data_IF_052903355857
#
_entry.id   IF_052903355857
#
_cell.length_a   1.000
_cell.length_b   1.000
_cell.length_c   1.000
_cell.angle_alpha   90.00
_cell.angle_beta   90.00
_cell.angle_gamma   90.00
#
_symmetry.space_group_name_H-M   'P 1'
#
loop_
_entity.id
_entity.type
_entity.pdbx_description
1 polymer ?
#
# COMPACT_ATOMS: atom_id res chain seq x y z
N UNK A 1 1.94 -39.52 44.91
CA UNK A 1 1.38 -39.32 43.97
C UNK A 1 0.86 -37.82 44.12
N UNK A 2 0.85 -36.57 45.35
CA UNK A 2 0.26 -35.77 45.64
C UNK A 2 1.13 -34.65 44.64
N UNK A 3 2.57 -34.74 45.06
CA UNK A 3 3.72 -33.96 44.07
C UNK A 3 3.63 -33.93 42.38
N UNK A 4 3.20 -35.26 41.69
CA UNK A 4 3.35 -35.33 40.68
C UNK A 4 2.25 -34.40 40.08
N UNK A 5 0.88 -34.56 40.85
CA UNK A 5 0.00 -33.63 40.75
C UNK A 5 -0.44 -32.11 40.82
N UNK A 6 0.68 -31.75 41.67
CA UNK A 6 0.98 -30.48 41.95
C UNK A 6 1.87 -29.94 40.97
N UNK A 7 2.86 -30.80 40.52
CA UNK A 7 3.48 -30.35 39.52
C UNK A 7 2.87 -30.11 37.76
N UNK A 8 1.71 -30.97 38.09
CA UNK A 8 1.17 -31.01 36.72
C UNK A 8 0.01 -29.90 36.25
N UNK A 9 -0.18 -29.39 37.59
CA UNK A 9 -1.27 -28.45 37.69
C UNK A 9 -0.57 -26.99 37.82
N UNK A 10 0.36 -26.88 38.28
CA UNK A 10 1.46 -25.90 38.25
C UNK A 10 2.15 -25.64 36.78
N UNK A 11 2.50 -26.57 36.31
CA UNK A 11 2.90 -26.71 34.48
C UNK A 11 1.66 -26.53 33.68
N UNK A 12 0.50 -26.61 34.08
CA UNK A 12 -0.56 -26.43 32.97
C UNK A 12 -1.11 -24.68 33.44
N UNK A 13 -1.36 -24.00 34.84
CA UNK A 13 -1.60 -22.83 35.61
C UNK A 13 -0.31 -22.05 34.49
N UNK A 14 0.97 -22.54 34.34
CA UNK A 14 1.83 -21.53 33.61
C UNK A 14 1.70 -21.27 32.33
N UNK A 15 1.20 -22.82 31.86
CA UNK A 15 0.61 -22.59 30.72
C UNK A 15 -0.62 -22.03 30.29
N UNK A 16 -1.03 -21.99 31.13
CA UNK A 16 -2.55 -20.83 30.72
C UNK A 16 -2.37 -19.54 30.99
N UNK A 17 -1.30 -19.34 31.75
CA UNK A 17 -0.93 -17.74 31.92
C UNK A 17 -0.09 -17.12 30.57
N UNK A 18 0.82 -18.10 30.88
CA UNK A 18 1.23 -17.43 29.10
C UNK A 18 0.83 -17.22 27.83
N UNK A 19 -0.28 -18.29 27.74
CA UNK A 19 -1.50 -18.28 26.76
C UNK A 19 -2.30 -17.22 27.22
N UNK A 20 -2.62 -16.88 28.50
CA UNK A 20 -3.68 -15.35 28.29
C UNK A 20 -2.97 -14.12 28.38
N UNK A 21 -1.44 -14.42 28.20
CA UNK A 21 -0.68 -13.22 27.79
C UNK A 21 -0.10 -12.65 26.81
N UNK A 22 -0.11 -13.58 25.91
CA UNK A 22 0.05 -13.93 24.51
C UNK A 22 -1.12 -13.08 23.79
N UNK A 23 -2.08 -13.79 24.21
CA UNK A 23 -3.62 -13.44 23.70
C UNK A 23 -3.90 -11.99 24.06
N UNK A 24 -3.86 -11.58 25.13
CA UNK A 24 -4.08 -10.13 25.49
C UNK A 24 -3.06 -9.20 24.50
N UNK A 25 -1.73 -9.24 24.95
CA UNK A 25 -1.13 -8.50 23.72
C UNK A 25 -1.68 -8.76 22.31
N UNK A 26 -1.72 -9.91 22.06
CA UNK A 26 -2.13 -10.22 20.38
C UNK A 26 -3.22 -9.40 20.32
N UNK A 27 -4.43 -9.03 21.11
CA UNK A 27 -5.64 -8.57 20.88
C UNK A 27 -5.50 -7.27 21.30
N UNK A 28 -4.92 -6.58 22.01
CA UNK A 28 -4.13 -5.29 21.90
C UNK A 28 -3.38 -4.46 21.08
N UNK A 29 -2.64 -4.87 20.52
CA UNK A 29 -1.60 -5.04 19.25
C UNK A 29 -3.00 -4.71 17.90
N UNK A 30 -3.41 -5.57 17.87
CA UNK A 30 -4.82 -5.33 16.71
C UNK A 30 -5.76 -4.40 17.07
N UNK A 31 -5.76 -4.44 18.05
CA UNK A 31 -6.90 -3.02 18.63
C UNK A 31 -6.24 -1.76 18.44
N UNK A 32 -5.12 -1.54 18.62
CA UNK A 32 -4.52 -0.40 18.37
C UNK A 32 -4.33 -0.19 16.68
N UNK A 33 -3.66 -1.25 15.89
CA UNK A 33 -3.29 -0.71 14.50
C UNK A 33 -4.60 -0.61 13.84
N UNK A 34 -6.04 -1.18 14.50
CA UNK A 34 -7.47 -1.35 13.97
C UNK A 34 -7.31 0.42 14.16
N UNK A 35 -7.34 0.94 15.66
CA UNK A 35 -7.57 2.11 15.88
C UNK A 35 -6.68 3.25 15.26
N UNK A 36 -5.64 2.92 15.00
CA UNK A 36 -4.72 3.92 14.44
C UNK A 36 -5.01 4.02 12.68
N UNK A 37 -5.35 3.03 11.78
CA UNK A 37 -5.95 3.09 11.15
C UNK A 37 -7.21 3.43 10.63
N UNK A 38 -7.91 3.85 11.58
CA UNK A 38 -9.31 4.84 11.35
C UNK A 38 -9.25 6.17 11.81
N UNK A 39 -7.44 6.26 12.04
CA UNK A 39 -7.40 7.64 12.00
C UNK A 39 -6.61 8.59 10.63
N UNK A 40 -6.92 7.76 9.55
CA UNK A 40 -6.20 7.67 8.43
C UNK A 40 -4.66 7.65 8.22
N UNK A 41 -4.07 7.04 9.06
CA UNK A 41 -2.16 6.72 9.61
C UNK A 41 -2.35 5.52 9.36
N UNK A 42 -0.79 5.46 7.69
CA UNK A 42 -0.90 4.48 7.10
C UNK A 42 0.87 4.58 7.51
N UNK A 43 1.33 3.03 7.48
CA UNK A 43 2.93 3.06 7.62
C UNK A 43 3.38 2.17 6.25
N UNK A 44 4.28 2.82 5.40
CA UNK A 44 4.81 3.01 3.91
C UNK A 44 5.87 2.10 4.35
N UNK A 45 6.19 1.13 3.51
CA UNK A 45 7.35 0.03 3.95
C UNK A 45 7.61 -0.51 2.06
N UNK A 46 7.28 0.56 0.97
CA UNK A 46 7.60 0.02 -0.34
C UNK A 46 8.51 1.74 -0.61
N UNK A 47 9.27 1.36 -1.26
CA UNK A 47 10.35 2.45 -1.65
C UNK A 47 10.40 3.43 -2.24
N UNK A 48 8.80 3.26 -3.25
CA UNK A 48 8.31 3.85 -4.31
C UNK A 48 8.08 5.68 -3.57
N UNK A 49 8.01 5.99 -2.43
CA UNK A 49 8.08 6.99 -1.63
C UNK A 49 8.77 6.81 -0.80
N UNK A 50 9.37 7.86 -0.05
CA UNK A 50 9.71 7.91 1.60
C UNK A 50 8.86 6.85 2.78
N UNK A 51 10.02 6.04 3.41
CA UNK A 51 9.34 5.01 3.91
C UNK A 51 9.44 5.66 5.79
N UNK A 52 8.02 5.09 6.20
CA UNK A 52 7.40 5.82 7.36
C UNK A 52 5.57 5.94 7.27
N UNK A 53 5.76 6.50 8.58
CA UNK A 53 4.08 6.96 8.92
C UNK A 53 4.07 8.05 7.76
N UNK A 54 2.69 8.05 7.34
CA UNK A 54 1.83 8.97 6.51
C UNK A 54 0.37 8.98 7.61
N UNK A 55 -0.17 10.35 7.42
CA UNK A 55 -1.49 10.41 7.35
C UNK A 55 -2.17 11.24 5.73
N UNK A 56 -2.93 10.37 5.97
CA UNK A 56 -4.30 10.32 5.31
C UNK A 56 -5.42 11.99 5.30
N UNK A 57 -5.33 12.82 4.63
CA UNK A 57 -6.01 14.21 5.48
C UNK A 57 -7.00 14.10 3.99
N UNK A 58 -8.22 14.69 4.20
CA UNK A 58 -9.14 15.17 3.13
C UNK A 58 -8.68 16.22 2.50
N UNK A 59 -8.21 16.58 1.23
CA UNK A 59 -8.32 17.99 0.52
C UNK A 59 -9.07 18.94 1.00
N UNK A 60 -8.58 20.20 1.33
CA UNK A 60 -9.03 21.47 1.76
C UNK A 60 -9.27 22.34 0.69
N UNK A 61 -8.55 21.82 -0.78
CA UNK A 61 -8.42 22.48 -2.08
C UNK A 61 -8.34 21.38 -3.11
N UNK A 62 -8.97 22.24 -4.07
CA UNK A 62 -8.44 21.18 -5.47
C UNK A 62 -6.52 20.41 -5.68
N UNK A 63 -6.59 19.00 -6.00
CA UNK A 63 -5.48 19.01 -6.19
C UNK A 63 -4.84 18.91 -7.35
N UNK A 64 -3.75 19.50 -6.94
CA UNK A 64 -2.55 20.22 -8.46
C UNK A 64 -1.56 19.08 -8.59
N UNK A 65 -0.64 19.33 -9.29
CA UNK A 65 0.22 18.93 -9.97
C UNK A 65 1.42 19.20 -8.70
N UNK A 66 2.19 18.17 -8.52
CA UNK A 66 3.24 18.36 -7.44
C UNK A 66 2.31 17.61 -5.66
N UNK A 67 1.35 17.39 -6.01
CA UNK A 67 0.58 16.86 -4.68
C UNK A 67 1.01 15.60 -4.79
N UNK A 68 1.36 15.23 -3.26
CA UNK A 68 1.07 13.87 -3.52
C UNK A 68 -0.18 13.04 -2.20
N UNK A 69 -0.68 12.39 -3.12
CA UNK A 69 -1.94 11.93 -3.36
C UNK A 69 -2.20 9.84 -2.72
N UNK A 70 -2.92 9.41 -2.25
CA UNK A 70 -3.73 8.66 -1.52
C UNK A 70 -4.65 7.90 -2.71
N UNK A 71 -4.26 7.02 -3.16
CA UNK A 71 -5.52 6.52 -4.51
C UNK A 71 -5.21 5.01 -4.12
N UNK A 72 -6.57 4.61 -4.71
CA UNK A 72 -7.12 3.14 -4.67
C UNK A 72 -6.94 2.76 -6.13
N UNK A 73 -5.93 1.66 -6.90
CA UNK A 73 -6.00 1.17 -7.77
C UNK A 73 -7.48 0.99 -8.44
N UNK A 74 -7.72 1.40 -9.66
CA UNK A 74 -9.02 0.70 -10.42
C UNK A 74 -9.09 -0.57 -10.39
N UNK A 75 -10.28 -1.04 -11.09
CA UNK A 75 -10.42 -2.73 -10.80
C UNK A 75 -10.13 -2.55 -12.55
N UNK A 76 -8.90 -2.64 -13.06
CA UNK A 76 -8.65 -2.86 -14.29
C UNK A 76 -7.86 -4.14 -14.91
N UNK A 77 -8.00 -4.72 -15.61
CA UNK A 77 -6.95 -5.98 -15.90
C UNK A 77 -5.77 -5.97 -15.70
N UNK A 78 -5.24 -4.83 -15.75
CA UNK A 78 -3.99 -4.42 -15.44
C UNK A 78 -3.46 -4.08 -13.84
N UNK A 79 -4.63 -3.56 -13.36
CA UNK A 79 -4.26 -4.14 -12.04
C UNK A 79 -4.37 -5.11 -11.28
N UNK A 80 -5.52 -5.88 -11.58
CA UNK A 80 -5.67 -7.33 -11.31
C UNK A 80 -3.99 -8.45 -11.72
N UNK A 81 -3.70 -7.63 -12.85
CA UNK A 81 -2.48 -8.83 -13.16
C UNK A 81 -1.18 -8.21 -12.25
N UNK A 82 -1.26 -7.15 -11.82
CA UNK A 82 -0.36 -6.37 -11.24
C UNK A 82 -0.27 -7.01 -9.64
N UNK A 83 -1.28 -6.97 -9.26
CA UNK A 83 -1.69 -7.82 -8.25
C UNK A 83 -1.27 -9.54 -8.01
N UNK A 84 -1.75 -10.28 -9.37
CA UNK A 84 -1.62 -11.22 -9.52
C UNK A 84 0.42 -11.79 -9.83
N UNK A 85 1.02 -10.75 -9.71
CA UNK A 85 2.18 -10.62 -10.07
C UNK A 85 3.03 -10.05 -8.85
N UNK A 86 2.21 -9.33 -7.91
CA UNK A 86 3.26 -8.98 -6.57
C UNK A 86 3.42 -7.37 -6.64
N UNK A 87 3.27 -6.89 -7.29
CA UNK A 87 3.24 -5.52 -7.57
C UNK A 87 2.26 -4.78 -6.26
N UNK A 88 1.22 -4.74 -6.10
CA UNK A 88 0.44 -4.51 -5.09
C UNK A 88 0.46 -5.57 -3.92
N UNK A 89 0.59 -4.41 -2.60
CA UNK A 89 0.22 -4.62 -1.57
C UNK A 89 -1.03 -5.11 -0.99
N UNK A 90 -1.37 -6.03 0.26
CA UNK A 90 -2.99 -6.63 0.61
C UNK A 90 -3.27 -5.04 1.01
N UNK A 91 -4.82 -4.75 1.28
CA UNK A 91 -5.44 -3.60 1.99
C UNK A 91 -6.64 -3.60 1.36
N UNK A 92 -7.17 -2.40 1.94
CA UNK A 92 -8.94 -2.66 2.15
C UNK A 92 -9.34 -1.84 0.69
N UNK A 93 -8.68 -1.44 -0.17
CA UNK A 93 -9.19 -1.18 -1.55
C UNK A 93 -10.38 -1.86 -2.37
N UNK A 94 -11.19 -2.36 -3.13
CA UNK A 94 -11.62 -2.91 -3.83
C UNK A 94 -10.47 -3.85 -5.01
N UNK A 95 -10.57 -5.27 -4.82
CA UNK A 95 -9.70 -6.04 -5.85
C UNK A 95 -8.47 -6.51 -3.99
N UNK A 96 -9.15 -6.21 -2.98
CA UNK A 96 -7.75 -6.26 -1.69
C UNK A 96 -6.57 -5.46 -2.19
N UNK A 97 -6.29 -4.48 -2.34
CA UNK A 97 -5.06 -3.65 -2.51
C UNK A 97 -4.70 -2.77 -1.15
N UNK A 98 -3.86 -2.44 -0.99
CA UNK A 98 -3.44 -1.75 -0.53
C UNK A 98 -3.30 -0.31 -1.64
N UNK A 99 -4.20 0.95 -0.56
CA UNK A 99 -3.76 2.17 -1.68
C UNK A 99 -2.36 2.46 -1.68
N UNK A 100 -2.15 3.10 -2.85
CA UNK A 100 -1.09 3.93 -3.38
C UNK A 100 -0.84 5.21 -2.60
N UNK A 101 0.24 5.36 -2.49
CA UNK A 101 1.08 6.79 -2.41
C UNK A 101 1.56 7.25 -3.69
N UNK A 102 1.10 8.53 -4.25
CA UNK A 102 1.56 8.64 -5.63
C UNK A 102 1.51 10.17 -5.98
N UNK A 103 2.53 10.83 -6.31
CA UNK A 103 2.50 11.74 -6.94
C UNK A 103 1.73 12.67 -8.04
N UNK A 104 1.22 13.84 -8.52
CA UNK A 104 -0.28 13.98 -9.32
C UNK A 104 1.17 14.63 -10.37
N UNK A 105 1.28 14.23 -11.77
CA UNK A 105 2.43 14.93 -12.95
C UNK A 105 1.45 15.74 -13.57
N UNK A 106 -0.43 15.51 -13.71
CA UNK A 106 -0.89 16.01 -14.94
C UNK A 106 -2.32 15.83 -14.38
N UNK A 107 -3.32 17.34 -14.75
CA UNK A 107 -4.29 17.55 -14.24
C UNK A 107 -5.49 17.54 -15.77
N UNK A 108 -6.44 17.64 -15.24
CA UNK A 108 -7.32 17.90 -16.69
C UNK A 108 -6.94 18.67 -17.97
N UNK A 109 -6.94 17.87 -19.11
CA UNK A 109 -6.75 18.57 -20.11
C UNK A 109 -4.98 18.51 -20.49
N UNK A 110 -4.43 18.35 -19.87
CA UNK A 110 -2.87 17.71 -20.25
C UNK A 110 -2.78 16.49 -20.97
N UNK A 111 -2.09 16.57 -21.38
CA UNK A 111 -1.51 15.21 -22.91
C UNK A 111 -0.32 14.48 -22.19
N UNK A 112 -0.69 13.47 -22.25
CA UNK A 112 0.30 12.62 -21.54
C UNK A 112 1.08 11.39 -22.83
N UNK A 113 2.11 11.33 -23.01
CA UNK A 113 2.85 10.85 -23.77
C UNK A 113 3.89 9.79 -23.16
N UNK A 114 3.75 8.01 -23.38
CA UNK A 114 4.55 7.46 -22.79
C UNK A 114 5.63 6.69 -23.83
N UNK A 115 6.56 6.75 -23.78
CA UNK A 115 7.53 6.03 -25.20
C UNK A 115 8.46 5.45 -24.28
N UNK A 116 9.94 6.42 -24.90
CA UNK A 116 10.95 5.87 -23.83
C UNK A 116 11.17 6.07 -22.45
N UNK A 117 10.67 7.40 -22.39
CA UNK A 117 9.92 8.35 -21.00
C UNK A 117 8.72 8.83 -21.59
N UNK A 118 8.37 9.39 -19.89
CA UNK A 118 6.85 10.37 -20.14
C UNK A 118 6.71 11.64 -20.26
N UNK A 119 5.95 12.16 -20.94
CA UNK A 119 6.19 13.49 -21.46
C UNK A 119 4.76 13.81 -21.48
N UNK A 120 4.25 14.92 -20.74
CA UNK A 120 3.37 15.54 -20.08
C UNK A 120 3.51 17.34 -20.99
N UNK A 121 2.57 17.65 -21.73
CA UNK A 121 2.38 18.39 -23.14
C UNK A 121 3.63 18.80 -23.76
N UNK A 122 4.26 17.36 -23.76
CA UNK A 122 5.34 17.82 -24.84
C UNK A 122 6.84 17.57 -23.91
N UNK A 123 6.79 18.31 -22.61
CA UNK A 123 8.03 18.04 -21.94
C UNK A 123 8.06 17.23 -20.85
N UNK A 124 9.30 16.26 -21.26
CA UNK A 124 9.79 15.45 -20.21
C UNK A 124 9.78 15.81 -18.84
N UNK A 125 9.06 14.36 -18.02
CA UNK A 125 9.08 13.93 -16.64
C UNK A 125 10.19 13.34 -16.09
N UNK A 126 11.01 14.34 -15.09
CA UNK A 126 12.17 13.58 -14.83
C UNK A 126 12.04 12.22 -13.93
N UNK A 127 12.94 11.50 -14.06
CA UNK A 127 13.14 9.84 -13.65
C UNK A 127 12.09 8.92 -14.16
N UNK A 128 11.48 9.44 -15.86
CA UNK A 128 10.18 8.85 -16.43
C UNK A 128 10.63 7.57 -16.93
N UNK A 129 11.61 7.00 -16.92
CA UNK A 129 12.10 5.91 -18.14
C UNK A 129 11.13 5.02 -18.13
N UNK A 130 11.02 4.26 -19.09
CA UNK A 130 9.69 3.24 -19.03
C UNK A 130 10.72 2.21 -19.03
N UNK A 131 10.18 0.96 -17.96
CA UNK A 131 10.94 0.23 -17.88
C UNK A 131 9.96 -1.21 -18.50
N UNK A 132 10.27 -2.15 -19.55
CA UNK A 132 10.04 -2.70 -20.51
C UNK A 132 9.87 -4.32 -19.32
N UNK A 133 10.79 -4.17 -18.64
CA UNK A 133 11.07 -5.68 -17.56
C UNK A 133 10.96 -4.98 -16.32
N UNK A 134 10.09 -6.00 -15.61
CA UNK A 134 9.79 -5.97 -14.32
C UNK A 134 11.07 -6.16 -13.56
N UNK A 135 11.47 -6.32 -12.17
CA UNK A 135 12.27 -7.03 -11.30
C UNK A 135 12.48 -8.14 -11.06
N UNK A 136 11.70 -9.29 -12.00
CA UNK A 136 11.27 -10.31 -12.07
C UNK A 136 12.08 -10.67 -13.05
N UNK A 137 12.08 -10.11 -14.23
CA UNK A 137 12.09 -9.93 -15.96
C UNK A 137 11.43 -10.52 -16.85
N UNK A 138 10.01 -10.13 -16.28
CA UNK A 138 8.77 -11.09 -17.05
C UNK A 138 8.52 -9.03 -17.90
N UNK A 139 8.20 -9.11 -18.99
CA UNK A 139 7.70 -8.21 -19.95
C UNK A 139 6.50 -7.28 -19.30
N UNK A 140 6.90 -6.30 -19.87
CA UNK A 140 5.60 -5.07 -19.04
C UNK A 140 5.00 -4.66 -20.55
N UNK A 141 4.02 -4.49 -20.63
CA UNK A 141 3.40 -3.86 -21.78
C UNK A 141 3.27 -2.13 -21.81
N UNK A 142 3.76 -1.21 -22.23
CA UNK A 142 3.78 -0.05 -22.30
C UNK A 142 2.31 0.55 -22.62
N UNK A 143 1.46 1.29 -21.81
CA UNK A 143 0.48 2.38 -21.75
C UNK A 143 1.00 3.75 -22.75
N UNK A 144 0.01 3.85 -23.76
CA UNK A 144 0.46 4.48 -25.12
C UNK A 144 0.25 6.39 -24.79
N UNK A 145 -0.48 6.50 -23.53
CA UNK A 145 -0.75 7.63 -22.99
C UNK A 145 -2.07 7.86 -23.63
N UNK A 146 -1.94 9.54 -23.35
CA UNK A 146 -3.78 9.71 -23.72
C UNK A 146 -4.12 11.31 -23.06
N UNK A 147 -5.40 11.71 -23.48
CA UNK A 147 -5.34 13.45 -22.86
C UNK A 147 -5.88 12.74 -20.81
N UNK A 148 -5.58 13.54 -20.30
CA UNK A 148 -6.60 13.58 -18.67
C UNK A 148 -7.83 13.71 -19.20
N UNK A 149 -8.87 12.88 -18.63
CA UNK A 149 -10.48 13.30 -18.65
C UNK A 149 -10.93 14.46 -17.54
N UNK A 150 -12.03 15.43 -18.00
CA UNK A 150 -12.11 16.34 -16.91
C UNK A 150 -13.03 15.67 -15.71
#
# INVERSE_FOLDING_TARGET
>A
MKMRHRHRVLRRMKRLVWFYRISSVSLFTLGLIGLLGSTGLRVNLTPSEPLGLWQIVEPDRPILVGDVIFICPPDTNGMREARARGYLRFGLCAGWVAPLIKTVVATSGQAIEIADDVRVDGRPLPQSRVARLDGQRREMVHYDGGVVPP
#
